data_IF_668332925155
#
_entry.id   IF_668332925155
#
_cell.length_a   1.000
_cell.length_b   1.000
_cell.length_c   1.000
_cell.angle_alpha   90.00
_cell.angle_beta   90.00
_cell.angle_gamma   90.00
#
_symmetry.space_group_name_H-M   'P 1'
#
loop_
_entity.id
_entity.type
_entity.pdbx_description
1 polymer ?
#
# COMPACT_ATOMS: atom_id res chain seq x y z
N UNK A 1 -30.04 12.44 13.38
CA UNK A 1 -29.93 14.29 13.12
C UNK A 1 -29.09 14.50 12.11
N UNK A 2 -29.34 15.57 11.07
CA UNK A 2 -28.52 15.99 10.05
C UNK A 2 -27.34 17.15 10.26
N UNK A 3 -26.45 17.15 9.98
CA UNK A 3 -24.91 17.85 10.57
C UNK A 3 -24.83 18.71 9.33
N UNK A 4 -25.07 19.97 10.20
CA UNK A 4 -25.04 20.95 8.91
C UNK A 4 -23.32 22.38 9.12
N UNK A 5 -23.25 22.44 8.27
CA UNK A 5 -21.66 23.58 7.99
C UNK A 5 -21.92 24.65 7.01
N UNK A 6 -21.55 25.48 7.83
CA UNK A 6 -21.21 26.60 7.10
C UNK A 6 -20.27 27.11 6.35
N UNK A 7 -20.12 28.22 5.03
CA UNK A 7 -18.69 28.40 4.91
C UNK A 7 -18.41 27.90 3.92
N UNK A 8 -18.77 26.31 3.68
CA UNK A 8 -18.08 25.55 3.25
C UNK A 8 -18.05 25.78 1.35
N UNK A 9 -17.05 26.01 0.69
CA UNK A 9 -16.31 26.05 -0.31
C UNK A 9 -16.47 24.51 -0.89
N UNK A 10 -16.84 24.58 -2.48
CA UNK A 10 -16.78 23.37 -2.92
C UNK A 10 -16.16 23.50 -4.59
N UNK A 11 -14.99 23.00 -4.66
CA UNK A 11 -14.13 23.02 -6.12
C UNK A 11 -14.05 21.36 -6.55
N UNK A 12 -13.81 21.46 -7.61
CA UNK A 12 -13.48 20.35 -8.83
C UNK A 12 -12.18 20.25 -8.79
N UNK A 13 -11.68 18.92 -8.57
CA UNK A 13 -10.39 18.41 -8.80
C UNK A 13 -10.26 18.12 -10.60
N UNK A 14 -9.63 19.08 -12.11
CA UNK A 14 -9.78 17.67 -13.12
C UNK A 14 -8.54 16.50 -13.30
N UNK A 15 -8.48 16.36 -14.42
CA UNK A 15 -7.79 15.25 -14.59
C UNK A 15 -6.30 15.75 -15.55
N UNK A 16 -6.29 16.69 -15.19
CA UNK A 16 -5.10 17.71 -15.57
C UNK A 16 -4.36 18.27 -13.78
N UNK A 17 -5.27 18.04 -12.63
CA UNK A 17 -4.37 18.89 -11.79
C UNK A 17 -5.12 20.00 -10.87
N UNK A 18 -6.00 20.60 -12.47
CA UNK A 18 -6.17 22.31 -11.78
C UNK A 18 -7.85 21.93 -10.93
N UNK A 19 -7.18 22.79 -9.86
CA UNK A 19 -8.91 22.93 -9.25
C UNK A 19 -9.52 24.11 -9.63
N UNK A 20 -10.61 23.72 -9.74
CA UNK A 20 -11.57 24.85 -10.17
C UNK A 20 -12.75 25.16 -9.11
N UNK A 21 -13.46 26.30 -8.63
CA UNK A 21 -14.17 26.47 -7.97
C UNK A 21 -15.49 25.85 -8.31
N UNK A 22 -16.42 25.49 -8.24
CA UNK A 22 -18.06 24.33 -8.84
C UNK A 22 -18.54 26.01 -8.52
N UNK A 23 -18.41 26.64 -7.43
CA UNK A 23 -19.61 27.49 -6.88
C UNK A 23 -18.65 28.64 -6.49
N UNK A 24 -18.68 30.06 -6.97
CA UNK A 24 -18.17 31.06 -6.39
C UNK A 24 -18.67 31.92 -4.86
N UNK A 25 -19.29 31.23 -4.64
CA UNK A 25 -19.91 31.11 -3.02
C UNK A 25 -20.10 30.61 -2.01
N UNK A 26 -19.99 31.15 -0.97
CA UNK A 26 -19.68 29.69 -0.15
C UNK A 26 -21.09 29.34 0.24
N UNK A 27 -21.28 27.97 0.57
CA UNK A 27 -22.47 27.07 0.89
C UNK A 27 -22.78 26.43 1.89
N UNK A 28 -23.59 26.37 2.33
CA UNK A 28 -24.34 25.17 3.62
C UNK A 28 -24.36 24.28 2.98
N UNK A 29 -23.50 23.14 4.00
CA UNK A 29 -23.07 21.52 3.53
C UNK A 29 -24.30 20.88 4.22
N UNK A 30 -25.07 20.05 4.53
CA UNK A 30 -25.87 19.38 5.44
C UNK A 30 -25.68 18.14 4.94
N UNK A 31 -25.00 16.76 5.90
CA UNK A 31 -25.33 15.66 5.97
C UNK A 31 -26.70 15.17 6.14
N UNK A 32 -26.99 14.24 5.34
CA UNK A 32 -28.40 13.03 5.85
C UNK A 32 -27.51 11.22 5.95
N UNK A 33 -27.99 10.75 6.75
CA UNK A 33 -27.63 9.66 7.19
C UNK A 33 -28.35 8.30 6.68
N UNK A 34 -28.58 7.76 5.47
CA UNK A 34 -29.13 6.87 5.26
C UNK A 34 -28.92 5.55 5.14
N UNK A 35 -29.31 4.23 5.21
CA UNK A 35 -29.46 2.94 5.45
C UNK A 35 -28.05 2.45 5.01
N UNK A 36 -27.87 2.86 3.74
CA UNK A 36 -26.91 2.11 2.73
C UNK A 36 -26.01 3.48 1.80
N UNK A 37 -25.84 5.06 1.95
CA UNK A 37 -25.25 5.82 1.95
C UNK A 37 -24.87 7.26 2.90
N UNK A 38 -24.36 7.80 2.52
CA UNK A 38 -24.37 9.35 2.85
C UNK A 38 -24.95 10.09 1.96
N UNK A 39 -25.38 11.31 2.38
CA UNK A 39 -25.78 12.30 1.39
C UNK A 39 -25.66 13.93 1.62
N UNK A 40 -24.57 13.93 1.61
CA UNK A 40 -24.36 14.90 1.52
C UNK A 40 -24.87 16.62 0.45
N UNK A 41 -25.58 17.22 0.91
CA UNK A 41 -26.13 18.40 0.41
C UNK A 41 -25.45 19.83 0.79
N UNK A 42 -25.20 20.43 -0.52
CA UNK A 42 -24.64 22.06 -0.50
C UNK A 42 -25.62 23.01 -1.13
N UNK A 43 -25.85 23.69 -0.55
CA UNK A 43 -27.11 24.70 -0.34
C UNK A 43 -26.79 26.17 -0.39
N UNK A 44 -26.94 26.81 -1.70
CA UNK A 44 -26.71 28.21 -1.70
C UNK A 44 -27.41 29.26 -0.96
N UNK A 45 -26.91 30.16 0.47
CA UNK A 45 -27.54 30.91 0.90
C UNK A 45 -29.13 31.56 0.51
N UNK A 46 -29.26 31.63 -0.39
CA UNK A 46 -30.11 33.03 -1.70
C UNK A 46 -31.12 32.21 -2.17
N UNK A 47 -30.59 30.36 -2.49
CA UNK A 47 -31.45 29.74 -3.33
C UNK A 47 -32.47 29.21 -2.65
N UNK A 48 -33.61 29.09 -2.39
CA UNK A 48 -34.77 28.19 -2.01
C UNK A 48 -35.24 27.05 -2.41
N UNK A 49 -34.91 27.23 -3.97
CA UNK A 49 -35.30 26.55 -4.93
C UNK A 49 -34.53 24.86 -5.06
N UNK A 50 -35.30 24.44 -5.41
CA UNK A 50 -34.35 22.48 -5.78
C UNK A 50 -33.62 22.51 -6.79
N UNK A 51 -33.00 23.91 -7.95
CA UNK A 51 -31.91 23.83 -8.76
C UNK A 51 -30.68 24.30 -8.18
N UNK A 52 -30.82 25.28 -6.29
CA UNK A 52 -30.03 25.90 -5.78
C UNK A 52 -29.30 24.36 -4.76
N UNK A 53 -29.15 23.45 -4.89
CA UNK A 53 -28.81 22.25 -4.26
C UNK A 53 -27.98 21.03 -4.71
N UNK A 54 -26.78 20.87 -4.98
CA UNK A 54 -25.94 20.09 -5.18
C UNK A 54 -25.41 18.58 -4.45
N UNK A 55 -26.54 17.29 -4.75
CA UNK A 55 -26.41 16.44 -3.81
C UNK A 55 -24.91 15.46 -4.53
N UNK A 56 -24.63 14.58 -3.43
CA UNK A 56 -23.56 13.97 -3.75
C UNK A 56 -23.68 12.60 -2.64
N UNK A 57 -23.84 11.54 -3.45
CA UNK A 57 -23.92 10.03 -2.11
C UNK A 57 -22.66 10.11 -2.02
N UNK A 58 -22.37 9.28 -1.05
CA UNK A 58 -21.21 8.89 -0.51
C UNK A 58 -21.78 7.40 0.09
N UNK A 59 -20.62 5.95 -0.47
CA UNK A 59 -21.09 4.89 -0.69
C UNK A 59 -19.89 4.50 0.14
N UNK A 60 -20.40 2.80 0.69
CA UNK A 60 -19.22 2.18 2.05
C UNK A 60 -17.78 1.94 0.94
N UNK A 61 -17.79 2.30 -0.38
CA UNK A 61 -16.46 2.20 -1.44
C UNK A 61 -16.27 3.46 -2.00
N UNK A 62 -16.84 4.34 -1.41
CA UNK A 62 -16.50 5.96 -1.87
C UNK A 62 -15.56 6.49 -2.03
N UNK A 63 -13.96 6.31 -2.63
CA UNK A 63 -13.08 7.02 -2.36
C UNK A 63 -13.38 8.39 -1.26
N UNK A 64 -12.74 8.66 0.12
CA UNK A 64 -12.48 9.65 0.72
C UNK A 64 -11.31 9.81 1.58
N UNK A 65 -10.77 11.19 1.43
CA UNK A 65 -10.20 11.50 2.09
C UNK A 65 -9.94 12.85 2.64
N UNK A 66 -9.20 12.96 4.12
CA UNK A 66 -9.17 14.31 5.27
C UNK A 66 -8.03 14.80 4.29
N UNK A 67 -7.70 16.04 3.85
CA UNK A 67 -7.02 17.20 3.68
C UNK A 67 -7.16 17.93 4.82
N UNK A 68 -5.61 17.87 5.31
CA UNK A 68 -5.50 18.54 6.53
C UNK A 68 -6.69 19.00 7.64
N UNK A 69 -6.21 20.02 8.13
CA UNK A 69 -7.37 20.46 9.33
C UNK A 69 -8.73 20.75 8.34
N UNK A 70 -9.02 21.46 7.29
CA UNK A 70 -10.19 21.95 7.15
C UNK A 70 -10.26 21.46 5.79
N UNK A 71 -9.42 20.29 4.48
CA UNK A 71 -10.48 20.02 3.59
C UNK A 71 -10.25 18.59 3.77
N UNK A 72 -11.45 17.93 2.97
CA UNK A 72 -11.95 17.01 2.66
C UNK A 72 -12.03 16.72 0.86
N UNK A 73 -11.90 15.33 0.68
CA UNK A 73 -12.20 15.11 -0.60
C UNK A 73 -12.85 13.51 -0.83
N UNK A 74 -13.61 13.99 -1.93
CA UNK A 74 -14.44 12.52 -2.27
C UNK A 74 -14.26 12.22 -3.90
N UNK A 75 -13.57 10.90 -3.83
CA UNK A 75 -13.89 11.05 -5.49
C UNK A 75 -14.87 9.80 -5.86
N UNK A 76 -15.74 10.13 -6.71
CA UNK A 76 -16.64 8.93 -7.24
C UNK A 76 -16.57 8.96 -8.91
N UNK A 77 -16.86 8.12 -9.30
CA UNK A 77 -17.29 7.99 -11.09
C UNK A 77 -17.39 9.19 -12.03
N UNK A 78 -18.07 10.00 -10.81
CA UNK A 78 -17.91 11.38 -12.23
C UNK A 78 -16.84 12.25 -12.16
N UNK A 79 -16.04 12.48 -11.10
CA UNK A 79 -14.71 13.25 -10.47
C UNK A 79 -14.30 13.25 -9.49
N UNK A 80 -13.66 13.90 -8.90
CA UNK A 80 -13.05 14.39 -7.60
C UNK A 80 -13.65 15.88 -7.24
N UNK A 81 -14.04 15.71 -5.91
CA UNK A 81 -14.63 17.24 -5.05
C UNK A 81 -13.56 17.24 -4.23
N UNK A 82 -13.34 18.97 -3.87
CA UNK A 82 -12.45 18.68 -2.84
C UNK A 82 -13.53 19.96 -1.69
N UNK A 83 -13.83 19.41 -1.02
CA UNK A 83 -14.62 20.65 0.41
C UNK A 83 -13.16 21.37 1.38
N UNK A 84 -13.56 22.67 1.09
CA UNK A 84 -12.41 23.74 2.12
C UNK A 84 -13.54 23.96 3.04
N UNK A 85 -13.45 24.18 4.30
CA UNK A 85 -13.84 24.46 5.82
C UNK A 85 -13.60 26.14 5.85
N UNK A 86 -13.92 26.80 6.31
CA UNK A 86 -13.55 27.97 6.94
C UNK A 86 -12.53 28.72 7.90
N UNK A 87 -12.05 29.58 7.38
CA UNK A 87 -10.52 29.64 8.14
C UNK A 87 -10.75 30.11 9.54
N UNK A 88 -9.72 29.67 10.40
CA UNK A 88 -9.34 30.35 11.72
C UNK A 88 -8.23 30.58 11.08
N UNK A 89 -7.70 32.17 10.97
CA UNK A 89 -6.51 32.65 10.63
C UNK A 89 -5.14 32.28 11.07
N UNK A 90 -4.07 31.94 9.98
CA UNK A 90 -2.75 31.31 10.48
C UNK A 90 -2.15 30.39 9.82
N UNK A 91 -1.74 30.61 8.51
CA UNK A 91 -1.02 30.01 7.64
C UNK A 91 -0.11 30.46 6.77
N UNK A 92 1.19 31.16 7.15
CA UNK A 92 1.91 31.38 5.70
C UNK A 92 2.46 30.35 4.97
N UNK A 93 2.13 30.77 3.73
CA UNK A 93 2.84 29.95 2.59
C UNK A 93 3.89 30.66 2.26
N UNK A 94 5.42 30.17 2.61
CA UNK A 94 6.20 30.69 2.18
C UNK A 94 6.98 30.11 1.02
N UNK A 95 8.14 30.55 -0.27
CA UNK A 95 8.30 29.88 -0.89
C UNK A 95 9.98 29.34 -1.05
N UNK A 96 9.99 28.58 -1.72
CA UNK A 96 11.45 28.10 -2.45
C UNK A 96 11.99 27.29 -1.16
N UNK A 97 11.71 26.22 -0.88
CA UNK A 97 12.76 25.07 -0.39
C UNK A 97 12.39 23.67 -0.77
N UNK A 98 13.58 22.83 -0.58
CA UNK A 98 13.35 21.12 -0.42
C UNK A 98 12.35 21.38 0.54
N UNK A 99 11.15 21.09 0.42
CA UNK A 99 10.24 20.09 1.50
C UNK A 99 10.31 19.09 2.21
N UNK A 100 11.05 18.32 3.03
CA UNK A 100 11.63 17.12 3.49
C UNK A 100 10.38 16.32 4.36
N UNK A 101 9.92 15.39 4.33
CA UNK A 101 8.39 15.23 4.68
C UNK A 101 8.58 13.71 5.07
N UNK A 102 8.74 13.59 6.51
CA UNK A 102 8.62 12.24 7.28
C UNK A 102 7.25 11.58 6.90
N UNK A 103 7.67 9.82 6.28
CA UNK A 103 5.94 9.62 6.37
C UNK A 103 6.11 8.47 7.46
N UNK A 104 5.39 8.30 8.40
CA UNK A 104 5.00 7.61 9.37
C UNK A 104 3.97 6.32 9.33
N UNK A 105 3.58 5.31 9.97
CA UNK A 105 2.70 4.06 9.34
C UNK A 105 1.38 4.76 10.00
N UNK A 106 1.26 5.48 10.51
CA UNK A 106 0.07 6.58 11.10
C UNK A 106 -0.18 7.78 10.62
N UNK A 107 0.58 8.14 9.47
CA UNK A 107 0.15 9.36 8.61
C UNK A 107 -0.66 9.09 7.80
N UNK A 108 -1.59 10.07 7.83
CA UNK A 108 -2.90 9.93 7.02
C UNK A 108 -2.27 10.50 5.73
N UNK A 109 -2.80 9.84 4.87
CA UNK A 109 -2.47 9.51 3.13
C UNK A 109 -3.50 9.00 2.49
N UNK A 110 -4.05 9.51 1.67
CA UNK A 110 -4.75 8.96 0.69
C UNK A 110 -4.65 9.30 -0.98
N UNK A 111 -5.03 8.56 -2.09
CA UNK A 111 -5.10 9.09 -3.47
C UNK A 111 -6.36 10.14 -3.70
N UNK A 112 -5.94 11.02 -4.34
CA UNK A 112 -7.08 12.19 -4.92
C UNK A 112 -7.32 11.84 -6.23
N UNK A 113 -8.14 11.46 -6.41
CA UNK A 113 -8.48 11.50 -8.14
C UNK A 113 -7.82 10.11 -8.78
N UNK A 114 -7.19 10.95 -10.16
CA UNK A 114 -6.36 10.10 -10.77
C UNK A 114 -4.76 10.11 -11.12
N UNK A 115 -4.90 11.22 -10.41
CA UNK A 115 -3.25 11.86 -10.55
C UNK A 115 -3.11 13.17 -9.43
N UNK A 116 -3.46 12.91 -8.49
CA UNK A 116 -3.16 13.31 -6.96
C UNK A 116 -3.01 12.65 -5.96
N UNK A 117 -1.91 12.75 -5.07
CA UNK A 117 -2.28 12.14 -3.52
C UNK A 117 -2.16 13.20 -2.86
N UNK A 118 -2.64 12.67 -1.40
CA UNK A 118 -2.48 13.63 -0.54
C UNK A 118 -1.70 13.10 0.92
N UNK A 119 -1.04 13.80 1.34
CA UNK A 119 -0.10 13.65 2.48
C UNK A 119 -0.33 14.56 3.77
N UNK A 120 -0.87 13.90 4.97
CA UNK A 120 -1.25 14.89 6.01
C UNK A 120 -0.45 14.21 7.04
N UNK A 121 0.72 15.78 7.18
CA UNK A 121 1.64 15.63 8.64
C UNK A 121 1.63 16.46 9.78
N UNK A 122 2.19 16.85 10.94
CA UNK A 122 1.81 17.59 12.34
C UNK A 122 1.81 18.86 11.63
N UNK A 123 2.85 19.62 10.78
CA UNK A 123 3.28 20.33 10.18
C UNK A 123 1.98 20.91 8.80
N UNK A 124 0.99 20.36 8.15
CA UNK A 124 0.51 20.80 7.81
C UNK A 124 0.21 20.06 6.36
N UNK A 125 -0.46 19.82 5.51
CA UNK A 125 -0.75 19.11 4.23
C UNK A 125 -0.36 19.53 2.78
N UNK A 126 0.19 18.55 2.50
CA UNK A 126 1.02 18.32 0.82
C UNK A 126 -0.05 17.10 -0.02
N UNK A 127 -0.69 18.84 -0.62
CA UNK A 127 -0.70 17.68 -2.46
C UNK A 127 0.02 17.48 -3.32
N UNK A 128 0.55 16.26 -3.27
CA UNK A 128 1.50 15.78 -4.64
C UNK A 128 0.48 15.74 -6.09
N UNK A 129 0.45 16.20 -7.15
CA UNK A 129 0.18 16.39 -8.14
C UNK A 129 1.40 15.32 -9.44
N UNK A 130 0.93 14.62 -9.85
CA UNK A 130 1.93 13.31 -10.83
C UNK A 130 1.24 13.69 -12.26
N UNK A 131 2.58 13.71 -13.11
CA UNK A 131 2.25 14.02 -14.28
C UNK A 131 1.33 12.28 -15.23
N UNK A 132 1.27 11.59 -14.75
CA UNK A 132 0.34 10.64 -15.08
C UNK A 132 -0.11 10.12 -14.11
N UNK A 133 -1.22 9.14 -14.63
CA UNK A 133 -1.82 7.84 -13.17
C UNK A 133 -1.07 6.96 -13.21
N UNK A 134 -0.11 6.79 -13.51
CA UNK A 134 1.09 5.61 -13.60
C UNK A 134 1.77 5.67 -12.33
N UNK A 135 2.19 7.12 -11.87
CA UNK A 135 3.30 7.20 -11.35
C UNK A 135 2.55 7.55 -9.40
N UNK A 136 1.21 7.76 -9.89
CA UNK A 136 0.56 7.57 -8.75
C UNK A 136 0.14 6.73 -8.19
N UNK A 137 0.02 5.64 -8.74
CA UNK A 137 0.40 4.03 -8.66
C UNK A 137 0.97 3.34 -7.94
N UNK A 138 2.48 3.84 -9.03
CA UNK A 138 3.46 3.21 -8.11
C UNK A 138 4.02 4.01 -7.05
N UNK A 139 4.01 5.20 -6.59
CA UNK A 139 3.67 6.26 -5.43
C UNK A 139 2.93 5.56 -4.57
N UNK A 140 1.62 5.18 -4.78
CA UNK A 140 0.77 4.35 -3.66
C UNK A 140 1.19 3.67 -3.54
N UNK A 141 1.51 2.04 -4.22
CA UNK A 141 2.05 0.69 -3.98
C UNK A 141 3.04 1.18 -2.88
N UNK A 142 4.20 1.91 -3.07
CA UNK A 142 5.04 1.86 -2.14
C UNK A 142 4.59 2.63 -0.96
N UNK A 143 3.74 3.33 -0.70
CA UNK A 143 3.42 4.16 0.36
C UNK A 143 2.43 3.12 1.24
N UNK A 144 1.71 2.17 0.53
CA UNK A 144 1.17 1.46 1.25
C UNK A 144 1.43 0.19 1.45
N UNK A 145 2.71 -0.35 0.84
CA UNK A 145 3.74 -1.65 1.52
C UNK A 145 4.29 -0.96 2.77
N UNK A 146 4.54 -0.03 3.06
CA UNK A 146 5.12 0.42 4.15
C UNK A 146 4.46 0.89 5.01
N UNK A 147 3.21 1.09 4.98
CA UNK A 147 1.93 1.51 5.74
C UNK A 147 1.18 -0.19 6.41
N UNK A 148 1.26 -0.90 5.21
CA UNK A 148 0.77 -2.57 5.51
C UNK A 148 2.02 -3.18 6.30
N UNK A 149 3.10 -3.00 6.65
CA UNK A 149 3.77 -3.94 7.59
C UNK A 149 4.31 -4.64 6.13
N UNK A 150 4.14 -5.37 5.33
CA UNK A 150 3.82 -6.40 4.77
C UNK A 150 5.64 -5.76 4.16
N UNK A 151 6.95 -5.35 5.30
CA UNK A 151 8.01 -5.40 4.93
C UNK A 151 8.13 -6.89 4.35
N UNK A 152 8.21 -7.42 3.23
CA UNK A 152 8.72 -8.76 2.91
C UNK A 152 9.83 -8.75 3.36
N UNK A 153 10.41 -9.45 4.62
CA UNK A 153 11.64 -9.75 4.57
C UNK A 153 12.42 -10.87 3.90
N UNK A 154 13.80 -10.69 3.75
CA UNK A 154 14.03 -10.97 2.20
C UNK A 154 13.97 -12.64 2.49
N UNK A 155 13.67 -13.11 3.62
CA UNK A 155 13.29 -14.40 4.16
C UNK A 155 11.41 -14.78 3.67
N UNK A 156 10.73 -14.14 3.83
CA UNK A 156 9.41 -14.17 3.00
C UNK A 156 9.20 -14.19 1.96
N UNK A 157 10.21 -13.38 0.52
CA UNK A 157 9.84 -13.26 -0.40
C UNK A 157 11.17 -14.55 -1.16
N UNK A 158 11.74 -15.09 -0.10
CA UNK A 158 12.40 -16.24 -0.71
C UNK A 158 11.81 -17.34 -0.30
N UNK A 159 11.16 -17.26 0.51
CA UNK A 159 10.92 -18.54 0.97
C UNK A 159 9.47 -18.83 1.44
N UNK A 160 8.21 -19.79 0.74
CA UNK A 160 6.81 -20.05 1.34
C UNK A 160 7.07 -19.95 2.63
N UNK A 161 5.28 -19.49 3.30
CA UNK A 161 5.26 -19.06 4.54
C UNK A 161 4.54 -20.34 4.97
N UNK A 162 3.97 -21.70 4.64
CA UNK A 162 3.70 -22.92 4.58
C UNK A 162 5.47 -23.66 4.57
N UNK A 163 5.79 -23.41 3.60
CA UNK A 163 6.98 -24.18 3.80
C UNK A 163 8.33 -23.99 5.33
N UNK A 164 8.11 -22.61 5.38
CA UNK A 164 8.91 -22.51 6.57
C UNK A 164 8.43 -22.64 7.70
N UNK A 165 7.21 -22.58 7.86
CA UNK A 165 6.64 -23.52 9.06
C UNK A 165 6.86 -24.69 9.27
N UNK A 166 6.69 -25.21 8.43
CA UNK A 166 7.20 -26.91 8.50
C UNK A 166 8.04 -26.99 8.63
N UNK A 167 9.24 -26.36 8.06
CA UNK A 167 10.48 -27.20 8.26
C UNK A 167 11.04 -26.35 9.62
N UNK A 168 10.73 -25.19 10.29
CA UNK A 168 10.89 -24.54 11.53
C UNK A 168 10.22 -25.96 12.35
N UNK A 169 9.07 -26.42 11.99
CA UNK A 169 8.33 -27.50 13.28
C UNK A 169 9.22 -28.97 12.73
N UNK A 170 9.68 -29.33 11.85
CA UNK A 170 10.31 -30.37 11.77
C UNK A 170 11.76 -30.47 12.65
N UNK A 171 12.43 -28.90 12.14
CA UNK A 171 13.37 -29.42 12.95
C UNK A 171 13.98 -28.25 14.26
N UNK A 172 12.43 -27.91 14.47
CA UNK A 172 12.15 -27.95 16.36
C UNK A 172 12.17 -29.08 17.35
N UNK A 173 12.60 -30.60 16.30
CA UNK A 173 12.29 -31.64 17.27
C UNK A 173 13.64 -31.56 17.80
N UNK A 174 14.19 -32.00 18.95
CA UNK A 174 15.48 -32.45 19.73
C UNK A 174 15.92 -33.40 18.82
N UNK A 175 15.34 -34.45 18.53
CA UNK A 175 15.63 -35.22 17.49
C UNK A 175 16.50 -35.20 16.06
N UNK A 176 16.17 -34.35 15.56
CA UNK A 176 16.01 -33.36 14.40
C UNK A 176 17.49 -32.78 14.69
N UNK A 177 17.93 -32.01 15.55
CA UNK A 177 18.88 -30.89 15.93
C UNK A 177 20.09 -31.84 16.30
N UNK A 178 20.15 -33.18 16.57
CA UNK A 178 20.86 -34.32 17.81
C UNK A 178 21.49 -34.89 15.90
N UNK A 179 20.56 -35.09 14.81
CA UNK A 179 20.88 -35.77 13.18
C UNK A 179 21.61 -34.76 12.91
N UNK A 180 21.24 -33.03 12.95
CA UNK A 180 22.21 -32.52 12.23
C UNK A 180 23.65 -32.37 12.85
N UNK A 181 23.65 -32.27 14.44
CA UNK A 181 25.03 -32.51 14.61
C UNK A 181 26.00 -33.56 14.29
N UNK A 182 25.55 -34.94 14.13
CA UNK A 182 25.84 -36.17 13.98
C UNK A 182 26.46 -36.16 12.52
N UNK A 183 25.95 -35.01 11.92
CA UNK A 183 26.63 -35.16 10.04
C UNK A 183 28.08 -34.18 9.89
N UNK A 184 28.48 -33.81 11.17
CA UNK A 184 29.60 -33.94 11.37
C UNK A 184 30.63 -34.68 11.35
N UNK A 185 30.43 -36.17 11.83
CA UNK A 185 31.18 -37.21 12.13
C UNK A 185 30.92 -38.10 10.80
N UNK A 186 29.83 -37.94 10.34
CA UNK A 186 29.22 -38.71 8.95
C UNK A 186 30.11 -38.10 7.96
N UNK A 187 30.07 -37.07 7.65
CA UNK A 187 31.13 -36.12 6.51
C UNK A 187 32.27 -36.24 6.79
N UNK A 188 33.06 -35.99 8.08
CA UNK A 188 34.82 -36.50 8.00
C UNK A 188 34.49 -37.64 7.77
N UNK A 189 33.73 -38.63 8.41
CA UNK A 189 34.34 -39.98 7.72
C UNK A 189 34.51 -40.33 6.56
N UNK A 190 33.77 -39.90 5.54
CA UNK A 190 33.67 -39.79 4.27
C UNK A 190 34.68 -39.33 3.11
N UNK A 191 34.74 -37.70 4.06
CA UNK A 191 35.70 -36.74 3.55
C UNK A 191 37.53 -37.75 4.15
N UNK A 192 37.94 -38.60 5.00
CA UNK A 192 38.85 -38.90 5.34
C UNK A 192 38.78 -40.07 4.49
N UNK A 193 37.77 -40.96 3.99
CA UNK A 193 38.04 -42.47 3.12
C UNK A 193 38.41 -41.97 2.07
N UNK A 194 37.65 -40.79 1.15
CA UNK A 194 37.83 -40.43 -0.04
C UNK A 194 39.46 -40.20 0.02
N UNK A 195 40.33 -39.09 0.63
CA UNK A 195 41.18 -38.38 1.19
C UNK A 195 42.52 -39.73 1.13
N UNK A 196 41.79 -40.53 1.72
CA UNK A 196 42.74 -41.94 2.06
C UNK A 196 42.93 -42.67 0.85
N UNK A 197 41.92 -42.95 -0.19
CA UNK A 197 41.89 -44.02 -1.31
C UNK A 197 41.73 -42.98 -2.76
N UNK A 198 42.54 -42.07 -2.86
CA UNK A 198 42.16 -40.64 -3.74
C UNK A 198 42.90 -41.65 -5.07
N UNK A 199 43.30 -42.86 -5.43
CA UNK A 199 43.53 -42.97 -6.97
C UNK A 199 41.81 -44.56 -7.54
N UNK A 200 41.45 -44.79 -6.08
CA UNK A 200 39.80 -45.09 -6.31
C UNK A 200 38.41 -44.33 -6.55
N UNK A 201 39.17 -43.03 -6.59
CA UNK A 201 38.51 -41.86 -6.65
C UNK A 201 39.13 -41.05 -8.13
N UNK A 202 40.02 -41.15 -8.49
CA UNK A 202 40.28 -40.58 -9.28
C UNK A 202 39.92 -40.30 -10.60
N UNK A 203 39.35 -39.68 -11.28
CA UNK A 203 38.55 -39.46 -12.73
C UNK A 203 37.10 -40.42 -12.74
N UNK A 204 36.69 -39.99 -11.24
CA UNK A 204 35.31 -41.30 -11.24
C UNK A 204 34.04 -39.82 -10.52
N UNK A 205 32.71 -40.22 -11.45
CA UNK A 205 32.09 -39.31 -10.99
C UNK A 205 31.18 -39.51 -9.77
N UNK A 206 31.64 -39.18 -8.23
CA UNK A 206 30.60 -39.30 -7.29
C UNK A 206 28.97 -39.05 -7.33
N UNK A 207 27.84 -39.90 -7.31
CA UNK A 207 26.91 -39.68 -7.52
C UNK A 207 26.27 -39.28 -5.83
N UNK A 208 25.88 -37.99 -5.88
CA UNK A 208 25.64 -37.91 -4.17
C UNK A 208 24.27 -37.56 -4.30
N UNK A 209 23.82 -39.00 -3.91
CA UNK A 209 21.96 -38.66 -3.95
C UNK A 209 21.07 -38.10 -3.06
N UNK A 210 21.41 -37.09 -2.85
CA UNK A 210 19.88 -36.42 -2.31
C UNK A 210 18.57 -36.76 -2.65
N UNK A 211 18.43 -37.66 -1.21
CA UNK A 211 17.35 -38.55 -1.62
C UNK A 211 16.18 -37.28 -0.86
N UNK A 212 15.50 -36.51 -2.25
CA UNK A 212 14.28 -36.16 -2.37
C UNK A 212 13.33 -36.90 -3.21
N UNK A 213 12.70 -37.02 -2.13
CA UNK A 213 11.56 -38.01 -2.76
C UNK A 213 10.78 -37.11 -3.81
N UNK A 214 10.86 -37.88 -5.16
CA UNK A 214 10.01 -37.28 -5.61
C UNK A 214 10.15 -38.40 -6.81
N UNK A 215 9.02 -38.98 -7.16
CA UNK A 215 8.42 -39.61 -8.33
C UNK A 215 8.52 -38.69 -9.26
N UNK A 216 9.35 -39.25 -10.38
CA UNK A 216 9.29 -39.44 -11.63
C UNK A 216 10.51 -40.16 -12.67
N UNK A 217 10.52 -41.25 -12.49
CA UNK A 217 11.46 -41.93 -13.58
C UNK A 217 11.17 -41.19 -14.94
N UNK A 218 12.82 -40.55 -15.22
CA UNK A 218 12.11 -40.08 -16.77
C UNK A 218 13.24 -40.43 -17.03
N UNK A 219 14.00 -41.96 -17.87
CA UNK A 219 14.70 -42.83 -19.09
C UNK A 219 15.51 -41.24 -20.19
N UNK A 220 16.66 -41.19 -19.46
CA UNK A 220 16.88 -40.57 -21.07
C UNK A 220 18.18 -41.33 -21.84
N UNK A 221 17.68 -41.69 -23.06
CA UNK A 221 18.36 -42.35 -23.62
C UNK A 221 19.17 -41.26 -24.45
N UNK A 222 20.71 -41.96 -24.45
CA UNK A 222 22.04 -41.21 -25.17
C UNK A 222 21.83 -41.59 -26.52
N UNK A 223 21.85 -40.67 -27.14
CA UNK A 223 22.26 -41.01 -28.71
C UNK A 223 23.43 -40.21 -28.97
N UNK A 224 23.98 -41.12 -29.85
CA UNK A 224 25.78 -40.59 -30.28
C UNK A 224 26.02 -39.24 -31.06
#
# INVERSE_FOLDING_TARGET
MAAGFEGVVLSSLSDTGEITQKFPLPLLLTVADESENLIVKFKKRDSNGPEGVHEVEVFKDTDTARVGKRAYVITHGKGTLLLQFPTCEGDSNGPEGVHEVEVFKDTDTARVGKRAYVITHGKGTLLLQFPTCEEVLRFHGIVDKFKSGHISSIFAQRTDEASATQYFQFYGYLSQQQNMMQDYIRTSTYQRAILNNMEDFKDKVIEATLALSSSRAGTIHEGY
#
